data_IF_040076097813
#
_entry.id   IF_040076097813
#
_cell.length_a   1.000
_cell.length_b   1.000
_cell.length_c   1.000
_cell.angle_alpha   90.00
_cell.angle_beta   90.00
_cell.angle_gamma   90.00
#
_symmetry.space_group_name_H-M   'P 1'
#
loop_
_entity.id
_entity.type
_entity.pdbx_description
1 polymer ?
#
# COMPACT_ATOMS: atom_id res chain seq x y z
N UNK A 1 -85.18 -58.39 -20.69
CA UNK A 1 -84.69 -57.75 -19.02
C UNK A 1 -83.66 -56.15 -19.74
N UNK A 2 -84.83 -55.32 -19.00
CA UNK A 2 -83.57 -54.02 -19.00
C UNK A 2 -82.76 -54.15 -18.02
N UNK A 3 -81.58 -53.78 -18.04
CA UNK A 3 -80.50 -53.44 -16.97
C UNK A 3 -80.98 -52.24 -16.56
N UNK A 4 -80.76 -51.98 -15.25
CA UNK A 4 -81.62 -51.00 -14.64
C UNK A 4 -80.63 -50.23 -14.62
N UNK A 5 -80.26 -49.19 -15.15
CA UNK A 5 -79.83 -47.58 -16.18
C UNK A 5 -78.82 -46.97 -15.01
N UNK A 6 -80.01 -46.86 -13.86
CA UNK A 6 -79.70 -46.64 -12.51
C UNK A 6 -78.36 -47.21 -11.81
N UNK A 7 -78.24 -48.66 -11.60
CA UNK A 7 -77.67 -49.10 -10.84
C UNK A 7 -76.55 -49.27 -11.67
N UNK A 8 -76.39 -49.31 -13.12
CA UNK A 8 -75.04 -49.15 -13.91
C UNK A 8 -74.28 -48.02 -13.73
N UNK A 9 -74.82 -46.70 -13.60
CA UNK A 9 -74.87 -45.40 -13.45
C UNK A 9 -74.02 -45.59 -11.89
N UNK A 10 -75.04 -46.03 -11.05
CA UNK A 10 -74.04 -45.82 -9.68
C UNK A 10 -72.82 -46.84 -9.41
N UNK A 11 -72.81 -48.14 -10.09
CA UNK A 11 -71.54 -48.68 -10.27
C UNK A 11 -70.88 -48.31 -10.75
N UNK A 12 -71.02 -47.44 -12.01
CA UNK A 12 -69.72 -47.00 -12.42
C UNK A 12 -69.04 -46.08 -11.99
N UNK A 13 -70.27 -45.35 -11.37
CA UNK A 13 -69.53 -44.16 -10.30
C UNK A 13 -68.79 -44.35 -9.16
N UNK A 14 -69.38 -45.70 -8.81
CA UNK A 14 -68.60 -46.23 -7.43
C UNK A 14 -66.94 -47.04 -7.67
N UNK A 15 -67.07 -47.49 -9.04
CA UNK A 15 -65.87 -48.16 -9.10
C UNK A 15 -64.90 -46.75 -9.85
N UNK A 16 -65.11 -46.24 -10.94
CA UNK A 16 -64.24 -44.82 -10.69
C UNK A 16 -63.65 -43.97 -9.49
N UNK A 17 -64.55 -43.75 -8.55
CA UNK A 17 -64.04 -43.36 -7.23
C UNK A 17 -63.06 -44.59 -6.59
N UNK A 18 -63.37 -45.73 -6.59
CA UNK A 18 -62.42 -46.97 -6.42
C UNK A 18 -60.99 -46.45 -6.71
N UNK A 19 -61.41 -46.91 -8.50
CA UNK A 19 -59.49 -46.56 -8.89
C UNK A 19 -59.21 -45.30 -8.71
N UNK A 20 -59.94 -43.83 -8.57
CA UNK A 20 -59.23 -42.52 -8.22
C UNK A 20 -58.60 -42.42 -7.00
N UNK A 21 -59.42 -42.50 -6.25
CA UNK A 21 -58.85 -42.08 -4.89
C UNK A 21 -57.73 -42.82 -4.31
N UNK A 22 -56.88 -43.92 -4.72
CA UNK A 22 -55.87 -44.13 -4.17
C UNK A 22 -54.69 -43.63 -5.32
N UNK A 23 -55.07 -43.55 -6.87
CA UNK A 23 -54.27 -42.49 -7.04
C UNK A 23 -54.12 -41.05 -6.58
N UNK A 24 -55.06 -40.16 -6.21
CA UNK A 24 -55.25 -38.95 -6.04
C UNK A 24 -54.39 -39.14 -4.61
N UNK A 25 -54.54 -40.00 -3.59
CA UNK A 25 -53.71 -40.28 -2.13
C UNK A 25 -52.31 -40.50 -2.33
N UNK A 26 -51.52 -41.06 -3.32
CA UNK A 26 -50.73 -41.37 -3.89
C UNK A 26 -49.86 -39.76 -4.52
N UNK A 27 -50.75 -39.35 -5.29
CA UNK A 27 -50.14 -38.56 -5.99
C UNK A 27 -50.18 -36.71 -4.84
N UNK A 28 -50.97 -37.02 -3.48
CA UNK A 28 -51.14 -36.10 -2.84
C UNK A 28 -49.84 -36.08 -1.41
N UNK A 29 -49.47 -37.43 -1.96
CA UNK A 29 -48.56 -38.13 -0.64
C UNK A 29 -47.26 -37.38 -1.49
N UNK A 30 -47.07 -38.04 -2.75
CA UNK A 30 -45.73 -37.61 -3.80
C UNK A 30 -45.26 -36.11 -3.83
N UNK A 31 -46.65 -35.31 -3.68
CA UNK A 31 -46.24 -33.80 -4.07
C UNK A 31 -45.98 -33.54 -2.53
N UNK A 32 -46.79 -33.69 -1.51
CA UNK A 32 -46.41 -33.42 -0.03
C UNK A 32 -44.62 -33.77 -0.01
N UNK A 33 -44.42 -35.03 -0.45
CA UNK A 33 -43.15 -35.35 -0.01
C UNK A 33 -42.21 -34.58 -1.07
N UNK A 34 -42.64 -34.51 -1.80
CA UNK A 34 -41.91 -33.05 -2.53
C UNK A 34 -41.45 -32.12 -2.46
N UNK A 35 -42.74 -31.06 -1.64
CA UNK A 35 -42.70 -29.98 -1.29
C UNK A 35 -42.02 -30.17 -0.04
N UNK A 36 -41.98 -31.01 0.74
CA UNK A 36 -40.68 -31.37 2.10
C UNK A 36 -39.63 -31.28 1.58
N UNK A 37 -39.01 -31.92 0.63
CA UNK A 37 -37.81 -32.36 0.15
C UNK A 37 -37.24 -31.00 -0.27
N UNK A 38 -38.10 -29.97 -1.01
CA UNK A 38 -37.30 -28.65 -2.00
C UNK A 38 -37.67 -27.68 -0.16
N UNK A 39 -38.72 -27.80 0.00
CA UNK A 39 -38.25 -26.89 1.84
C UNK A 39 -37.20 -26.93 2.29
N UNK A 40 -36.42 -28.32 2.66
CA UNK A 40 -35.51 -28.94 3.42
C UNK A 40 -34.64 -28.34 2.73
N UNK A 41 -33.92 -28.42 1.35
CA UNK A 41 -32.89 -27.75 0.42
C UNK A 41 -33.21 -26.20 0.64
N UNK A 42 -34.29 -25.75 0.43
CA UNK A 42 -34.20 -24.14 0.47
C UNK A 42 -33.39 -23.71 1.69
N UNK A 43 -33.74 -24.30 3.10
CA UNK A 43 -33.51 -24.31 4.52
C UNK A 43 -32.10 -24.56 4.41
N UNK A 44 -31.82 -25.52 4.23
CA UNK A 44 -30.15 -25.95 4.43
C UNK A 44 -29.32 -24.54 3.46
N UNK A 45 -30.06 -24.14 2.10
CA UNK A 45 -29.43 -23.67 1.60
C UNK A 45 -29.01 -22.21 2.32
N UNK A 46 -30.51 -21.57 2.78
CA UNK A 46 -30.28 -20.08 3.28
C UNK A 46 -29.44 -20.22 4.68
N UNK A 47 -29.36 -21.54 5.69
CA UNK A 47 -28.60 -21.23 6.79
C UNK A 47 -27.11 -21.31 6.02
N UNK A 48 -27.10 -22.08 5.17
CA UNK A 48 -25.11 -21.67 4.65
C UNK A 48 -24.90 -20.75 3.91
N UNK A 49 -25.90 -19.76 3.77
CA UNK A 49 -25.62 -18.22 3.05
C UNK A 49 -25.59 -17.75 4.21
N UNK A 50 -26.54 -17.93 5.36
CA UNK A 50 -26.23 -16.84 6.24
C UNK A 50 -25.08 -17.11 7.58
N UNK A 51 -24.42 -18.74 7.22
CA UNK A 51 -23.13 -18.43 8.10
C UNK A 51 -22.29 -18.28 6.91
N UNK A 52 -22.35 -18.10 5.61
CA UNK A 52 -21.37 -17.54 5.04
C UNK A 52 -21.17 -16.16 5.15
N UNK A 53 -22.53 -15.14 5.28
CA UNK A 53 -22.44 -13.82 4.89
C UNK A 53 -21.92 -13.79 6.96
N UNK A 54 -22.35 -14.28 8.03
CA UNK A 54 -21.50 -14.09 9.44
C UNK A 54 -20.08 -13.85 9.37
N UNK A 55 -19.54 -14.98 8.63
CA UNK A 55 -17.89 -15.22 8.25
C UNK A 55 -17.49 -14.10 7.22
N UNK A 56 -18.40 -13.93 6.45
CA UNK A 56 -17.52 -12.66 5.64
C UNK A 56 -17.39 -11.51 6.64
N UNK A 57 -18.51 -11.33 7.18
CA UNK A 57 -18.40 -9.71 8.22
C UNK A 57 -17.16 -9.92 9.05
N UNK A 58 -17.06 -11.24 9.72
CA UNK A 58 -16.14 -11.62 10.75
C UNK A 58 -14.52 -11.30 9.77
N UNK A 59 -14.65 -11.52 9.13
CA UNK A 59 -12.99 -11.27 7.81
C UNK A 59 -12.95 -9.52 8.09
N UNK A 60 -14.15 -9.10 7.15
CA UNK A 60 -14.10 -7.70 7.09
C UNK A 60 -13.55 -7.23 8.34
N UNK A 61 -14.43 -7.34 9.53
CA UNK A 61 -13.92 -6.80 10.76
C UNK A 61 -12.39 -7.34 11.11
N UNK A 62 -11.80 -8.39 10.96
CA UNK A 62 -11.15 -8.84 11.27
C UNK A 62 -9.65 -7.88 9.81
N UNK A 63 -9.80 -7.76 9.15
CA UNK A 63 -8.89 -7.09 8.39
C UNK A 63 -8.91 -5.72 8.82
N UNK A 64 -10.04 -5.07 9.14
CA UNK A 64 -10.39 -3.30 9.43
C UNK A 64 -10.27 -3.69 10.73
N UNK A 65 -9.46 -4.16 11.66
CA UNK A 65 -9.32 -4.11 13.19
C UNK A 65 -7.80 -3.66 12.94
N UNK A 66 -7.59 -2.61 14.38
CA UNK A 66 -6.16 -1.99 14.34
C UNK A 66 -5.24 -3.19 15.26
N UNK A 67 -6.08 -3.45 16.15
CA UNK A 67 -5.73 -5.32 16.83
C UNK A 67 -6.05 -6.19 16.18
N UNK A 68 -5.20 -7.39 15.30
CA UNK A 68 -5.84 -8.39 14.52
C UNK A 68 -5.35 -9.28 15.45
N UNK A 69 -6.58 -9.42 16.00
CA UNK A 69 -6.50 -10.43 17.43
C UNK A 69 -7.32 -11.39 16.23
N UNK A 70 -6.65 -13.16 15.72
CA UNK A 70 -6.77 -13.83 14.97
C UNK A 70 -7.73 -14.76 16.11
N UNK A 71 -8.05 -14.90 17.32
CA UNK A 71 -8.44 -15.34 18.84
C UNK A 71 -9.68 -14.92 18.49
N UNK A 72 -10.08 -13.57 18.51
CA UNK A 72 -11.41 -12.67 17.94
C UNK A 72 -12.10 -13.47 16.36
N UNK A 73 -11.57 -13.30 15.70
CA UNK A 73 -11.58 -14.09 14.12
C UNK A 73 -12.23 -15.64 14.71
N UNK A 74 -11.75 -16.29 15.26
CA UNK A 74 -11.39 -17.68 15.83
C UNK A 74 -13.11 -17.64 16.49
N UNK A 75 -13.19 -16.81 17.32
CA UNK A 75 -14.40 -16.82 18.24
C UNK A 75 -15.74 -16.71 17.29
N UNK A 76 -15.32 -15.65 16.39
CA UNK A 76 -16.81 -15.14 15.53
C UNK A 76 -16.93 -15.97 14.48
N UNK A 77 -16.27 -16.81 14.08
CA UNK A 77 -15.93 -18.32 13.16
C UNK A 77 -16.79 -19.54 14.27
N UNK A 78 -16.36 -19.86 15.00
CA UNK A 78 -17.07 -20.73 16.19
C UNK A 78 -18.73 -20.28 16.71
N UNK A 79 -19.07 -18.47 16.49
CA UNK A 79 -20.18 -18.37 16.28
C UNK A 79 -20.89 -18.58 15.71
N UNK A 80 -20.51 -18.02 14.22
CA UNK A 80 -21.20 -18.91 13.19
C UNK A 80 -21.27 -20.20 12.91
N UNK A 81 -20.85 -20.90 12.95
CA UNK A 81 -20.97 -22.26 13.21
C UNK A 81 -22.04 -22.79 14.03
N UNK A 82 -22.29 -22.58 14.91
CA UNK A 82 -23.03 -22.75 16.07
C UNK A 82 -24.36 -22.05 15.55
N UNK A 83 -24.54 -20.77 14.94
CA UNK A 83 -25.65 -20.23 14.75
C UNK A 83 -26.14 -21.64 13.36
N UNK A 84 -25.15 -21.90 12.64
CA UNK A 84 -25.63 -22.35 11.56
C UNK A 84 -26.70 -23.74 12.08
N UNK A 85 -25.71 -24.69 12.52
CA UNK A 85 -25.73 -26.06 13.17
C UNK A 85 -27.11 -25.80 14.21
N UNK A 86 -27.16 -24.81 14.91
CA UNK A 86 -28.39 -24.41 15.53
C UNK A 86 -29.82 -24.55 14.95
N UNK A 87 -29.78 -23.61 13.44
CA UNK A 87 -30.58 -23.77 12.42
C UNK A 87 -31.12 -24.54 11.67
N UNK A 88 -29.96 -25.92 11.61
CA UNK A 88 -30.17 -26.67 10.97
C UNK A 88 -30.78 -28.20 11.83
N UNK A 89 -30.57 -27.78 12.41
CA UNK A 89 -30.47 -28.94 13.72
C UNK A 89 -31.60 -30.11 13.78
N UNK A 90 -32.85 -29.50 14.01
CA UNK A 90 -34.80 -29.90 13.31
C UNK A 90 -34.41 -30.92 11.87
N UNK A 91 -33.69 -30.46 10.98
CA UNK A 91 -33.42 -31.57 9.82
C UNK A 91 -32.37 -32.65 10.00
N UNK A 92 -31.49 -32.33 11.07
CA UNK A 92 -30.15 -33.95 11.64
C UNK A 92 -31.40 -34.44 12.18
N UNK A 93 -32.22 -34.24 13.10
CA UNK A 93 -32.90 -35.26 13.99
C UNK A 93 -34.09 -35.67 12.98
N UNK A 94 -34.07 -35.62 11.75
CA UNK A 94 -35.30 -37.06 11.55
C UNK A 94 -34.99 -37.71 10.88
N UNK A 95 -33.43 -38.48 11.86
CA UNK A 95 -33.65 -40.11 11.96
C UNK A 95 -32.32 -40.53 13.32
N UNK A 96 -32.59 -39.91 14.30
CA UNK A 96 -32.51 -40.18 15.72
C UNK A 96 -32.34 -39.28 16.68
N UNK A 97 -33.01 -40.10 17.47
CA UNK A 97 -33.53 -39.67 18.60
C UNK A 97 -32.78 -38.53 20.06
N UNK A 98 -31.51 -39.04 20.18
CA UNK A 98 -30.64 -38.85 21.17
C UNK A 98 -29.29 -38.36 21.45
N UNK A 99 -28.52 -38.33 20.43
CA UNK A 99 -27.10 -37.63 20.21
C UNK A 99 -26.95 -36.34 19.36
N UNK A 100 -27.62 -34.88 18.99
CA UNK A 100 -27.88 -34.29 18.42
C UNK A 100 -26.49 -33.24 19.06
N UNK A 101 -26.50 -33.61 19.97
CA UNK A 101 -25.31 -32.32 21.19
C UNK A 101 -23.89 -32.47 20.72
N UNK A 102 -23.89 -33.47 20.70
CA UNK A 102 -22.43 -34.31 20.51
C UNK A 102 -21.51 -34.33 19.69
N UNK A 103 -22.51 -34.67 18.09
CA UNK A 103 -22.42 -34.35 16.89
C UNK A 103 -22.20 -32.91 16.72
N UNK A 104 -22.69 -32.25 17.07
CA UNK A 104 -22.59 -30.64 16.55
C UNK A 104 -20.99 -29.99 16.94
N UNK A 105 -20.85 -30.35 18.63
CA UNK A 105 -19.62 -29.93 19.03
C UNK A 105 -18.39 -30.77 18.43
N UNK A 106 -18.62 -31.67 17.85
CA UNK A 106 -17.60 -32.68 17.13
C UNK A 106 -17.01 -31.66 15.64
N UNK A 107 -18.18 -31.40 15.02
CA UNK A 107 -17.71 -30.65 13.73
C UNK A 107 -17.17 -29.65 14.13
N UNK A 108 -17.91 -28.37 15.03
CA UNK A 108 -17.49 -27.81 15.33
C UNK A 108 -15.48 -27.58 15.72
N UNK A 109 -15.04 -28.34 16.39
CA UNK A 109 -14.08 -29.02 16.71
C UNK A 109 -12.88 -29.29 15.58
N UNK A 110 -13.47 -29.99 14.44
CA UNK A 110 -12.77 -30.21 13.82
C UNK A 110 -12.42 -29.25 12.73
N UNK A 111 -13.43 -28.20 12.45
CA UNK A 111 -13.42 -27.00 11.98
C UNK A 111 -12.28 -25.78 12.84
N UNK A 112 -12.42 -26.06 13.48
CA UNK A 112 -12.14 -24.93 14.29
C UNK A 112 -10.72 -25.67 14.60
N UNK A 113 -10.02 -26.35 14.77
CA UNK A 113 -8.57 -27.24 14.82
C UNK A 113 -8.11 -26.57 13.22
N UNK A 114 -8.76 -27.06 12.39
CA UNK A 114 -8.02 -26.59 10.55
C UNK A 114 -7.64 -25.41 10.51
N UNK A 115 -8.55 -24.11 11.30
CA UNK A 115 -8.62 -22.71 10.91
C UNK A 115 -7.38 -22.29 11.87
N UNK A 116 -7.15 -22.99 13.44
CA UNK A 116 -5.72 -22.42 14.42
C UNK A 116 -4.74 -22.93 13.34
N UNK A 117 -4.92 -23.57 12.39
CA UNK A 117 -3.17 -24.32 11.47
C UNK A 117 -3.30 -23.00 10.47
N UNK A 118 -3.76 -22.03 10.23
CA UNK A 118 -3.85 -21.03 9.19
C UNK A 118 -2.81 -20.14 9.68
N UNK A 119 -2.23 -19.46 10.63
CA UNK A 119 -1.53 -18.26 10.98
C UNK A 119 -0.30 -19.05 10.83
N UNK A 120 0.02 -20.68 10.96
CA UNK A 120 1.22 -21.08 10.68
C UNK A 120 1.47 -21.31 9.20
N UNK A 121 0.53 -21.86 8.78
CA UNK A 121 0.81 -21.67 7.01
C UNK A 121 1.17 -20.47 6.32
N UNK A 122 0.27 -19.06 6.96
CA UNK A 122 0.55 -17.83 6.34
C UNK A 122 2.17 -17.86 6.81
N UNK A 123 1.91 -17.83 8.16
CA UNK A 123 3.93 -17.65 8.46
C UNK A 123 4.81 -18.35 7.44
N UNK A 124 4.59 -19.83 7.30
CA UNK A 124 5.95 -20.68 6.56
C UNK A 124 5.93 -19.82 5.19
N UNK A 125 4.63 -19.70 4.38
CA UNK A 125 4.63 -19.03 2.94
C UNK A 125 5.46 -18.33 2.98
N UNK A 126 4.93 -16.88 3.61
CA UNK A 126 6.15 -15.38 3.88
C UNK A 126 7.22 -15.53 4.56
N UNK A 127 7.50 -16.90 5.11
CA UNK A 127 8.95 -17.21 5.39
C UNK A 127 9.83 -17.68 4.32
N UNK A 128 8.88 -18.54 3.22
CA UNK A 128 9.27 -18.92 2.15
C UNK A 128 9.91 -18.07 0.96
N UNK A 129 8.84 -16.69 0.43
CA UNK A 129 8.78 -15.97 -0.02
C UNK A 129 10.17 -15.08 0.67
N UNK A 130 9.75 -14.95 1.71
CA UNK A 130 11.31 -13.80 2.20
C UNK A 130 12.91 -14.47 1.57
N UNK A 131 12.80 -15.93 2.16
CA UNK A 131 13.97 -17.07 1.37
C UNK A 131 14.42 -16.51 -0.06
N UNK A 132 13.17 -16.75 -0.98
CA UNK A 132 13.58 -16.42 -2.16
C UNK A 132 13.75 -15.61 -3.10
N UNK A 133 13.35 -14.87 -2.01
CA UNK A 133 13.54 -12.64 -2.56
C UNK A 133 14.94 -12.62 -2.16
N UNK A 134 15.50 -12.93 -0.74
CA UNK A 134 16.78 -13.13 -0.34
C UNK A 134 18.03 -13.75 -1.45
N UNK A 135 17.77 -14.38 -1.94
CA UNK A 135 18.47 -15.64 -2.65
C UNK A 135 18.61 -15.24 -4.00
N UNK A 136 17.16 -14.30 -4.47
CA UNK A 136 17.55 -13.88 -5.79
C UNK A 136 18.10 -12.40 -5.75
N UNK A 137 18.27 -11.94 -4.59
CA UNK A 137 18.92 -10.31 -4.13
C UNK A 137 20.06 -10.50 -3.81
N UNK A 138 20.89 -11.91 -3.81
CA UNK A 138 22.13 -11.99 -3.74
C UNK A 138 23.18 -11.71 -5.11
N UNK A 139 24.70 -10.82 -4.75
CA UNK A 139 25.02 -10.17 -6.12
C UNK A 139 25.54 -11.13 -7.30
N UNK A 140 25.39 -11.94 -6.81
CA UNK A 140 25.63 -13.66 -7.59
C UNK A 140 24.29 -13.78 -8.76
N UNK A 141 23.29 -13.60 -8.20
CA UNK A 141 22.03 -13.35 -8.64
C UNK A 141 21.05 -12.10 -9.05
N UNK A 142 22.10 -11.43 -9.34
CA UNK A 142 21.56 -9.77 -9.18
C UNK A 142 21.38 -9.45 -11.27
N UNK A 143 21.73 -10.48 -12.26
CA UNK A 143 21.59 -10.63 -13.14
C UNK A 143 20.32 -11.09 -13.87
N UNK A 144 19.43 -11.67 -12.96
CA UNK A 144 17.96 -12.02 -13.00
C UNK A 144 17.14 -11.23 -13.31
N UNK A 145 15.98 -11.16 -14.36
CA UNK A 145 15.56 -10.91 -14.54
C UNK A 145 14.48 -10.75 -13.82
N UNK A 146 13.16 -9.24 -13.55
CA UNK A 146 12.18 -9.32 -12.86
C UNK A 146 11.58 -10.32 -13.08
N UNK A 147 10.91 -10.71 -14.39
CA UNK A 147 9.79 -11.76 -14.86
C UNK A 147 10.20 -13.20 -14.00
N UNK A 148 12.05 -13.64 -13.97
CA UNK A 148 12.27 -14.50 -13.48
C UNK A 148 12.10 -14.68 -11.80
N UNK A 149 12.25 -13.44 -11.52
CA UNK A 149 11.94 -13.35 -9.76
C UNK A 149 10.56 -12.96 -9.46
N UNK A 150 9.96 -12.53 -10.27
CA UNK A 150 8.03 -13.33 -9.93
C UNK A 150 8.47 -14.63 -10.47
N UNK A 151 8.60 -15.43 -11.19
CA UNK A 151 8.20 -16.50 -11.56
C UNK A 151 8.22 -17.78 -9.93
N UNK A 152 9.49 -17.46 -9.37
CA UNK A 152 9.95 -17.85 -8.55
C UNK A 152 9.03 -17.55 -7.17
N UNK A 153 8.77 -16.31 -7.16
CA UNK A 153 7.82 -15.95 -5.74
C UNK A 153 6.17 -16.71 -6.19
N UNK A 154 6.25 -16.50 -7.39
CA UNK A 154 4.73 -17.43 -8.21
C UNK A 154 4.64 -18.73 -7.66
N UNK A 155 5.92 -19.08 -7.86
CA UNK A 155 5.80 -20.79 -7.65
C UNK A 155 5.66 -20.99 -6.50
N UNK A 156 5.92 -20.21 -5.59
CA UNK A 156 6.17 -20.88 -3.82
C UNK A 156 5.20 -20.56 -3.71
N UNK A 157 3.82 -19.38 -4.06
CA UNK A 157 2.35 -19.28 -3.74
C UNK A 157 1.83 -19.82 -4.38
N UNK A 158 1.43 -20.42 -5.44
CA UNK A 158 0.71 -21.95 -5.69
C UNK A 158 1.47 -22.99 -5.00
N UNK A 159 2.40 -23.25 -4.99
CA UNK A 159 2.62 -24.64 -4.17
C UNK A 159 2.36 -24.75 -2.92
N UNK A 160 2.25 -23.81 -2.30
CA UNK A 160 1.27 -23.21 -0.95
C UNK A 160 -0.08 -23.58 -1.18
N UNK A 161 -0.71 -22.93 -1.85
CA UNK A 161 -1.88 -22.88 -2.50
C UNK A 161 -2.34 -24.74 -2.47
N UNK A 162 -1.77 -25.36 -3.60
CA UNK A 162 -1.74 -26.60 -4.18
C UNK A 162 -1.62 -27.47 -2.72
N UNK A 163 -0.62 -27.43 -1.75
CA UNK A 163 -0.20 -28.21 -0.70
C UNK A 163 -1.49 -27.79 0.37
N UNK A 164 -1.72 -26.35 0.63
CA UNK A 164 -3.20 -26.15 1.16
C UNK A 164 -4.53 -26.73 1.09
N UNK A 165 -4.92 -26.46 -0.45
CA UNK A 165 -5.55 -27.11 -1.54
C UNK A 165 -5.95 -28.96 -0.23
N UNK A 166 -4.61 -28.97 -0.80
CA UNK A 166 -4.57 -31.20 -0.37
C UNK A 166 -5.19 -31.04 1.16
N UNK A 167 -4.28 -30.36 1.77
CA UNK A 167 -5.41 -30.11 3.63
C UNK A 167 -6.33 -29.49 4.12
N UNK A 168 -7.36 -28.92 2.93
CA UNK A 168 -8.82 -28.63 3.16
C UNK A 168 -9.42 -29.62 2.20
N UNK A 169 -9.01 -30.28 1.74
CA UNK A 169 -9.64 -30.94 0.36
C UNK A 169 -11.15 -31.48 1.29
N UNK A 170 -12.44 -30.99 0.01
CA UNK A 170 -13.64 -31.41 0.85
C UNK A 170 -13.86 -32.79 1.12
N UNK A 171 -12.80 -33.94 0.46
CA UNK A 171 -13.03 -35.36 0.41
C UNK A 171 -12.84 -35.81 2.53
N UNK A 172 -12.16 -34.85 2.60
CA UNK A 172 -11.50 -35.19 4.41
C UNK A 172 -12.88 -34.90 5.30
N UNK A 173 -13.40 -33.59 4.96
CA UNK A 173 -14.54 -32.95 5.69
C UNK A 173 -15.93 -33.92 5.28
N UNK A 174 -15.99 -34.35 4.15
CA UNK A 174 -17.00 -35.63 3.41
C UNK A 174 -16.94 -36.65 4.62
N UNK A 175 -15.97 -37.58 4.38
CA UNK A 175 -15.53 -38.55 5.19
C UNK A 175 -15.87 -38.13 6.81
N UNK A 176 -15.24 -37.14 7.02
CA UNK A 176 -15.32 -36.89 8.68
C UNK A 176 -16.80 -36.74 8.72
N UNK A 177 -17.25 -36.27 8.10
CA UNK A 177 -19.47 -35.95 8.37
C UNK A 177 -19.65 -37.33 8.04
N UNK A 178 -19.49 -38.09 7.03
CA UNK A 178 -19.94 -39.54 7.06
C UNK A 178 -20.18 -40.00 8.26
N UNK A 179 -19.05 -39.93 9.15
CA UNK A 179 -19.01 -40.77 10.40
C UNK A 179 -19.97 -40.44 11.45
N UNK A 180 -20.48 -39.38 11.45
CA UNK A 180 -22.16 -38.73 12.15
C UNK A 180 -23.31 -39.44 11.37
N UNK A 181 -23.88 -40.23 12.13
CA UNK A 181 -25.59 -40.52 11.73
C UNK A 181 -26.44 -39.31 11.13
N UNK A 182 -26.87 -39.32 9.97
CA UNK A 182 -28.04 -38.03 9.67
C UNK A 182 -27.29 -37.42 8.88
N UNK A 183 -25.86 -37.42 8.52
CA UNK A 183 -25.83 -36.42 7.33
C UNK A 183 -25.58 -37.09 5.99
N UNK A 184 -25.50 -38.88 6.09
CA UNK A 184 -25.65 -39.49 4.25
C UNK A 184 -27.27 -39.50 4.00
N UNK A 185 -28.08 -38.10 4.42
CA UNK A 185 -29.24 -38.01 4.02
C UNK A 185 -28.76 -37.54 2.49
N UNK A 186 -29.76 -37.74 1.93
CA UNK A 186 -29.10 -37.50 0.05
C UNK A 186 -30.31 -36.39 -0.28
N UNK A 187 -29.83 -34.79 -0.79
CA UNK A 187 -30.76 -33.86 -1.24
C UNK A 187 -30.56 -34.10 -2.35
N UNK A 188 -31.73 -34.56 -2.85
CA UNK A 188 -31.46 -34.39 -5.03
C UNK A 188 -30.82 -33.16 -5.42
N UNK A 189 -30.28 -33.90 -6.55
CA UNK A 189 -29.49 -32.79 -7.23
C UNK A 189 -28.41 -32.45 -6.53
N UNK A 190 -28.02 -32.63 -4.86
CA UNK A 190 -26.81 -31.89 -4.31
C UNK A 190 -26.50 -33.13 -3.83
N UNK A 191 -26.18 -33.85 -3.86
CA UNK A 191 -26.12 -35.61 -2.99
C UNK A 191 -26.24 -35.38 -1.47
N UNK A 192 -25.66 -35.38 -0.75
CA UNK A 192 -25.26 -36.23 0.80
C UNK A 192 -25.14 -34.80 1.61
N UNK A 193 -25.67 -34.72 2.66
CA UNK A 193 -25.60 -33.80 3.66
C UNK A 193 -23.98 -33.34 3.67
N UNK A 194 -23.18 -34.45 4.14
CA UNK A 194 -21.72 -34.70 4.17
C UNK A 194 -21.13 -34.22 3.16
N UNK A 195 -21.78 -34.47 1.86
CA UNK A 195 -20.81 -33.99 0.73
C UNK A 195 -20.67 -32.59 0.63
N UNK A 196 -22.28 -31.80 0.65
CA UNK A 196 -22.24 -30.73 0.41
C UNK A 196 -21.18 -29.65 1.68
N UNK A 197 -21.62 -30.34 3.10
CA UNK A 197 -21.11 -28.93 3.92
C UNK A 197 -19.37 -29.94 3.56
N UNK A 198 -18.74 -30.64 3.64
CA UNK A 198 -17.44 -30.60 2.87
C UNK A 198 -16.69 -30.43 2.31
N UNK A 199 -17.37 -29.58 0.73
CA UNK A 199 -17.39 -28.88 0.00
C UNK A 199 -17.14 -27.22 0.17
N UNK A 200 -18.29 -27.23 1.19
CA UNK A 200 -18.90 -25.96 1.79
C UNK A 200 -17.25 -25.58 2.66
N UNK A 201 -17.40 -26.48 3.74
CA UNK A 201 -16.28 -26.35 4.18
C UNK A 201 -14.83 -25.74 3.96
N UNK A 202 -14.41 -27.06 2.75
CA UNK A 202 -13.20 -27.20 2.05
C UNK A 202 -12.95 -25.39 1.50
N UNK A 203 -14.38 -24.92 0.66
CA UNK A 203 -14.03 -23.82 0.13
C UNK A 203 -14.21 -22.83 1.04
N UNK A 204 -14.40 -22.78 2.12
CA UNK A 204 -14.51 -21.46 2.85
C UNK A 204 -13.17 -21.36 3.61
N UNK A 205 -12.55 -22.74 4.11
CA UNK A 205 -11.50 -22.65 4.31
C UNK A 205 -10.35 -22.10 3.66
N UNK A 206 -10.54 -22.00 1.97
CA UNK A 206 -9.70 -22.17 0.85
C UNK A 206 -10.04 -20.36 0.87
N UNK A 207 -10.72 -20.02 0.73
CA UNK A 207 -11.70 -19.25 0.56
C UNK A 207 -10.41 -17.58 1.57
N UNK A 208 -10.94 -18.28 3.11
CA UNK A 208 -10.72 -17.53 3.83
C UNK A 208 -8.61 -17.50 4.18
N UNK A 209 -8.04 -18.29 3.65
CA UNK A 209 -6.90 -18.50 3.21
C UNK A 209 -6.44 -17.85 2.15
N UNK A 210 -6.99 -17.58 1.47
CA UNK A 210 -6.78 -16.70 0.08
C UNK A 210 -7.12 -15.25 0.23
N UNK A 211 -7.83 -15.11 1.15
CA UNK A 211 -8.20 -13.33 1.64
C UNK A 211 -6.92 -12.90 2.28
N UNK A 212 -6.49 -14.39 3.35
CA UNK A 212 -5.27 -13.79 4.22
C UNK A 212 -3.99 -13.52 3.35
N UNK A 213 -4.08 -14.22 2.54
CA UNK A 213 -2.21 -14.50 1.87
C UNK A 213 -2.72 -13.24 0.79
N UNK A 214 -3.57 -12.95 0.67
CA UNK A 214 -3.62 -11.91 -0.79
C UNK A 214 -3.31 -10.42 0.02
N UNK A 215 -3.77 -10.37 1.40
CA UNK A 215 -3.80 -9.14 2.04
C UNK A 215 -2.25 -8.82 2.56
N UNK A 216 -1.63 -10.12 3.05
CA UNK A 216 -0.82 -10.35 3.27
C UNK A 216 0.22 -9.39 1.80
N UNK A 217 0.37 -10.18 0.83
CA UNK A 217 0.82 -9.63 -0.04
C UNK A 217 1.10 -8.59 -0.64
N UNK A 218 -0.34 -7.67 -0.53
CA UNK A 218 -0.64 -5.96 -0.14
C UNK A 218 0.37 -5.44 0.23
N UNK A 219 0.25 -6.20 1.82
CA UNK A 219 0.71 -5.43 2.88
C UNK A 219 2.24 -5.55 2.71
N UNK A 220 2.98 -6.99 2.23
CA UNK A 220 4.42 -6.51 1.74
C UNK A 220 4.82 -6.22 0.74
N UNK A 221 4.08 -5.93 -0.49
CA UNK A 221 4.22 -5.24 -1.63
C UNK A 221 4.27 -3.67 -1.37
N UNK A 222 3.39 -2.79 -0.49
CA UNK A 222 3.38 -1.88 -0.50
C UNK A 222 4.64 -1.18 0.82
N UNK A 223 5.19 -1.84 1.54
CA UNK A 223 6.20 -1.99 2.40
C UNK A 223 7.48 -1.97 1.87
N UNK A 224 7.47 -2.81 0.56
CA UNK A 224 8.51 -3.01 -0.38
C UNK A 224 8.94 -1.43 -1.62
N UNK A 225 7.33 -0.85 -2.12
CA UNK A 225 7.75 0.11 -3.02
C UNK A 225 7.62 1.61 -1.66
N UNK A 226 7.45 1.42 -0.34
CA UNK A 226 7.99 2.56 0.15
C UNK A 226 9.20 2.55 0.50
N UNK A 227 9.82 1.34 1.04
CA UNK A 227 11.50 1.68 1.10
C UNK A 227 12.02 1.88 -0.15
N UNK A 228 11.49 1.43 -1.71
CA UNK A 228 12.61 1.81 -2.14
C UNK A 228 12.57 3.37 -2.78
N UNK A 229 11.48 4.14 -2.49
CA UNK A 229 10.85 5.14 -2.56
C UNK A 229 11.96 6.19 -1.86
N UNK A 230 11.82 5.60 -0.13
CA UNK A 230 12.73 6.09 0.99
C UNK A 230 14.22 6.07 0.40
N UNK A 231 14.81 5.21 -0.47
CA UNK A 231 15.79 4.97 -0.74
C UNK A 231 16.09 5.87 -1.99
N UNK A 232 15.55 6.13 -3.12
CA UNK A 232 15.03 7.11 -4.30
C UNK A 232 15.13 8.68 -4.01
N UNK A 233 14.37 8.67 -2.83
CA UNK A 233 14.76 10.16 -2.26
C UNK A 233 15.63 10.57 -1.38
N UNK A 234 16.59 9.56 -1.00
CA UNK A 234 17.73 9.79 -0.15
C UNK A 234 19.00 10.00 -1.60
N UNK A 235 19.15 9.32 -2.18
CA UNK A 235 20.04 9.20 -3.04
C UNK A 235 19.56 10.33 -4.39
N UNK A 236 18.32 11.17 -4.52
CA UNK A 236 18.19 12.43 -4.60
C UNK A 236 18.89 13.04 -4.08
N UNK A 237 18.49 13.55 -2.42
CA UNK A 237 19.09 14.37 -1.62
C UNK A 237 20.70 14.81 -2.11
N UNK A 238 21.14 13.40 -1.63
CA UNK A 238 22.88 13.36 -2.01
C UNK A 238 23.28 14.21 -3.45
N UNK A 239 22.33 13.78 -4.55
CA UNK A 239 22.94 14.27 -5.57
C UNK A 239 22.25 16.39 -5.42
N UNK A 240 21.39 16.40 -5.12
CA UNK A 240 21.26 18.18 -4.63
C UNK A 240 22.38 18.52 -4.12
N UNK A 241 22.80 17.70 -2.61
CA UNK A 241 23.55 17.99 -1.70
C UNK A 241 25.18 18.58 -2.75
N UNK A 242 25.85 17.67 -3.31
CA UNK A 242 26.93 17.72 -4.00
C UNK A 242 26.69 18.90 -5.58
N UNK A 243 25.92 19.38 -5.62
CA UNK A 243 25.46 19.97 -6.82
C UNK A 243 25.15 21.43 -5.69
N UNK A 244 24.90 21.53 -4.87
CA UNK A 244 25.06 22.59 -3.62
C UNK A 244 26.42 22.88 -3.12
N UNK A 245 27.45 22.07 -2.74
CA UNK A 245 28.64 22.21 -2.35
C UNK A 245 29.35 23.02 -3.56
N UNK A 246 29.07 21.99 -5.00
CA UNK A 246 30.02 22.98 -6.49
C UNK A 246 29.39 24.18 -6.64
N UNK A 247 27.94 24.73 -6.57
CA UNK A 247 27.66 26.01 -6.59
C UNK A 247 28.10 26.73 -5.00
N UNK A 248 28.44 26.23 -4.04
CA UNK A 248 28.80 27.39 -2.95
C UNK A 248 30.21 27.94 -3.44
N UNK A 249 30.89 26.43 -3.85
CA UNK A 249 32.45 26.25 -4.13
C UNK A 249 32.52 27.31 -5.71
N UNK A 250 31.88 27.51 -6.58
CA UNK A 250 32.19 28.27 -7.77
C UNK A 250 31.91 30.02 -7.03
N UNK A 251 30.45 30.38 -6.35
CA UNK A 251 29.93 31.32 -5.74
C UNK A 251 31.46 32.12 -5.02
N UNK A 252 31.99 31.34 -3.97
CA UNK A 252 32.93 31.71 -3.37
C UNK A 252 34.61 32.06 -3.95
N UNK A 253 34.70 31.44 -4.98
CA UNK A 253 35.38 31.38 -6.04
C UNK A 253 35.58 32.91 -6.84
N UNK A 254 33.76 33.33 -7.73
CA UNK A 254 33.20 34.28 -8.03
C UNK A 254 33.89 35.33 -7.31
N UNK A 255 33.17 35.57 -5.74
CA UNK A 255 33.61 36.76 -4.81
C UNK A 255 35.20 37.14 -4.93
N UNK A 256 35.72 35.85 -4.53
CA UNK A 256 37.73 36.21 -4.27
C UNK A 256 38.05 37.12 -5.89
N UNK A 257 37.51 36.63 -6.75
CA UNK A 257 37.75 37.03 -8.13
C UNK A 257 37.85 38.29 -8.20
N UNK A 258 36.37 38.49 -7.79
CA UNK A 258 35.60 40.09 -7.93
C UNK A 258 36.42 40.94 -6.80
N UNK A 259 36.79 40.28 -5.73
CA UNK A 259 37.87 40.56 -4.45
C UNK A 259 39.33 41.43 -5.10
N UNK A 260 39.27 40.93 -5.68
CA UNK A 260 40.88 40.31 -6.51
C UNK A 260 40.82 41.50 -7.51
N UNK A 261 40.03 41.71 -8.12
CA UNK A 261 39.70 42.45 -9.30
C UNK A 261 39.51 43.97 -9.10
N UNK A 262 38.62 43.89 -7.53
CA UNK A 262 38.44 45.33 -6.59
C UNK A 262 39.84 45.79 -6.44
N UNK A 263 40.83 45.16 -5.57
CA UNK A 263 41.81 45.43 -5.23
C UNK A 263 43.12 46.12 -6.09
N UNK A 264 43.02 45.06 -7.43
CA UNK A 264 44.26 45.35 -8.27
C UNK A 264 44.01 46.85 -8.94
N UNK A 265 42.16 47.04 -9.46
CA UNK A 265 41.42 48.75 -9.70
C UNK A 265 41.76 49.80 -8.54
N UNK A 266 41.82 49.39 -7.23
CA UNK A 266 42.27 50.12 -5.92
C UNK A 266 43.59 50.48 -6.33
N UNK A 267 44.06 49.83 -6.88
CA UNK A 267 45.98 49.85 -6.52
C UNK A 267 46.08 50.97 -7.80
N UNK A 268 45.83 50.89 -8.96
CA UNK A 268 46.10 51.08 -9.97
C UNK A 268 45.02 52.71 -9.82
N UNK A 269 44.28 52.89 -9.25
CA UNK A 269 43.81 54.19 -9.02
C UNK A 269 44.84 55.05 -7.55
N UNK A 270 45.33 54.43 -6.69
CA UNK A 270 46.12 54.86 -5.95
C UNK A 270 47.51 55.35 -6.25
N UNK A 271 47.94 54.74 -7.56
CA UNK A 271 49.06 54.96 -7.90
C UNK A 271 49.21 56.17 -9.40
N UNK A 272 48.06 56.14 -9.69
CA UNK A 272 47.22 57.68 -10.56
C UNK A 272 47.08 58.74 -9.59
N UNK A 273 46.25 58.37 -8.31
CA UNK A 273 46.64 59.67 -7.61
C UNK A 273 48.07 60.01 -7.52
N UNK A 274 48.92 59.09 -6.98
CA UNK A 274 49.94 59.67 -6.58
C UNK A 274 50.96 60.65 -7.85
N UNK A 275 50.95 59.70 -9.15
CA UNK A 275 51.64 60.64 -9.79
C UNK A 275 50.59 62.18 -10.21
N UNK A 276 49.77 62.01 -9.88
CA UNK A 276 48.56 63.32 -9.94
C UNK A 276 49.51 64.10 -8.76
N UNK A 277 49.45 63.94 -7.47
CA UNK A 277 49.63 64.67 -6.80
C UNK A 277 51.18 64.99 -7.00
N UNK A 278 52.30 64.32 -7.41
CA UNK A 278 53.38 64.88 -7.88
C UNK A 278 53.15 65.68 -9.08
N UNK A 279 52.76 65.30 -10.14
CA UNK A 279 52.74 66.47 -10.96
C UNK A 279 52.30 68.07 -10.12
N UNK A 280 51.22 67.70 -9.55
CA UNK A 280 50.87 69.37 -8.91
C UNK A 280 51.75 69.85 -8.18
N UNK A 281 52.36 69.02 -7.01
CA UNK A 281 53.65 69.88 -6.29
C UNK A 281 54.71 70.37 -7.29
N UNK A 282 54.98 69.72 -8.38
CA UNK A 282 55.82 69.98 -9.43
C UNK A 282 55.37 71.63 -10.33
N UNK A 283 54.16 71.97 -10.03
CA UNK A 283 53.54 72.92 -10.93
C UNK A 283 53.65 73.93 -9.99
N UNK A 284 53.16 73.35 -8.53
CA UNK A 284 52.89 74.10 -7.25
C UNK A 284 54.91 75.00 -7.12
N UNK A 285 55.70 74.18 -7.24
CA UNK A 285 57.06 74.67 -6.99
C UNK A 285 57.77 74.98 -7.76
N UNK A 286 57.17 74.85 -9.11
CA UNK A 286 57.47 75.89 -10.42
C UNK A 286 56.74 77.14 -10.39
N UNK A 287 55.31 77.20 -9.73
CA UNK A 287 54.77 78.76 -9.46
C UNK A 287 55.66 79.41 -8.46
N UNK A 288 55.72 78.87 -7.36
CA UNK A 288 56.60 80.00 -6.40
C UNK A 288 58.00 79.99 -6.81
N UNK A 289 59.13 79.55 -7.46
CA UNK A 289 59.94 79.84 -8.40
C UNK A 289 59.72 80.88 -9.29
N UNK A 290 58.54 81.19 -10.34
CA UNK A 290 58.17 82.28 -10.78
C UNK A 290 58.04 83.19 -10.41
N UNK A 291 56.91 83.32 -8.97
CA UNK A 291 56.47 84.21 -8.27
C UNK A 291 57.71 85.14 -7.51
N UNK A 292 58.65 84.43 -7.25
CA UNK A 292 59.97 84.86 -6.29
C UNK A 292 60.79 85.60 -7.49
N UNK A 293 60.92 85.36 -9.01
CA UNK A 293 61.71 86.10 -9.76
C UNK A 293 60.99 87.10 -10.39
N UNK A 294 59.63 87.09 -10.45
CA UNK A 294 58.98 88.33 -10.60
C UNK A 294 58.93 89.13 -9.40
N UNK A 295 58.94 88.81 -8.13
CA UNK A 295 59.41 89.83 -6.92
C UNK A 295 60.88 90.11 -7.21
N UNK A 296 61.68 89.85 -7.15
CA UNK A 296 63.22 89.95 -7.77
C UNK A 296 63.05 91.34 -8.65
N UNK A 297 62.23 91.21 -10.07
CA UNK A 297 62.86 91.60 -10.98
C UNK A 297 62.07 93.22 -11.09
N UNK A 298 60.59 92.99 -10.27
CA UNK A 298 60.30 94.26 -9.59
C UNK A 298 60.86 95.01 -8.80
N UNK A 299 61.75 94.19 -7.73
CA UNK A 299 62.48 94.91 -6.86
C UNK A 299 63.93 95.31 -7.42
N UNK A 300 64.38 95.26 -8.61
CA UNK A 300 65.10 95.98 -8.88
C UNK A 300 64.93 96.94 -10.08
N UNK A 301 63.47 97.01 -10.59
CA UNK A 301 63.39 97.96 -11.45
C UNK A 301 62.47 99.22 -10.53
N UNK A 302 62.50 99.15 -9.17
CA UNK A 302 61.98 99.56 -8.24
C UNK A 302 63.23 100.49 -7.72
N UNK A 303 64.36 99.69 -7.22
CA UNK A 303 65.31 100.29 -7.04
C UNK A 303 66.10 101.34 -8.38
N UNK A 304 65.89 100.57 -9.42
CA UNK A 304 66.44 101.46 -10.53
C UNK A 304 65.49 103.22 -10.89
N UNK A 305 64.35 102.91 -10.50
CA UNK A 305 63.29 103.95 -10.60
C UNK A 305 63.72 105.28 -9.27
N UNK A 306 63.59 104.40 -8.27
CA UNK A 306 64.57 105.21 -7.05
C UNK A 306 65.31 106.35 -7.32
N UNK A 307 66.81 105.27 -8.17
CA UNK A 307 67.96 105.99 -8.56
C UNK A 307 67.61 106.91 -9.57
N UNK A 308 66.81 106.63 -10.96
CA UNK A 308 66.31 107.82 -11.78
C UNK A 308 65.98 109.27 -11.27
N UNK A 309 64.88 109.03 -9.97
CA UNK A 309 64.57 110.47 -9.44
C UNK A 309 65.33 110.62 -8.52
N UNK A 310 66.59 109.92 -8.14
CA UNK A 310 67.36 110.61 -7.15
C UNK A 310 68.11 111.25 -8.04
N UNK A 311 68.40 111.21 -8.92
CA UNK A 311 69.78 112.25 -10.09
C UNK A 311 68.45 113.12 -10.79
N UNK A 312 67.35 112.73 -10.78
CA UNK A 312 66.31 113.95 -11.53
C UNK A 312 66.70 114.87 -10.35
N UNK A 313 66.18 114.55 -9.26
CA UNK A 313 65.98 115.38 -8.26
C UNK A 313 67.54 116.30 -7.94
N UNK A 314 68.70 115.29 -8.36
CA UNK A 314 70.09 116.36 -8.12
C UNK A 314 70.49 117.11 -9.23
N UNK A 315 69.43 117.03 -10.38
CA UNK A 315 69.60 117.73 -11.56
C UNK A 315 68.82 119.68 -11.47
N UNK A 316 67.91 119.13 -10.73
CA UNK A 316 66.26 120.19 -10.52
C UNK A 316 67.09 121.00 -9.31
N UNK A 317 68.02 120.28 -8.35
CA UNK A 317 68.61 121.07 -7.41
C UNK A 317 69.80 122.10 -7.65
N UNK A 318 70.71 121.50 -9.17
CA UNK A 318 71.39 122.47 -9.60
C UNK A 318 70.86 123.50 -10.64
N UNK A 319 69.37 123.38 -10.47
CA UNK A 319 69.24 124.63 -11.44
C UNK A 319 68.20 125.46 -10.52
N UNK A 320 68.34 125.35 -9.71
CA UNK A 320 67.77 126.54 -8.72
C UNK A 320 68.86 127.20 -7.79
#
# INVERSE_FOLDING_TARGET
>A
MAADSDKMIKAEKSAKKAMYKPIAKKAAVRMANKAGKDAVKAMFVAALFGMLKEIMNALVRFFKSKKRSFDTFLDEMKNALHSFFGKIRDFIKVGVDSFVGSIVGEIIGAFAEKLRKLPNLVKQLFGSIRESISYLSNPENQSHSTAIKIAHVSKIITSALLGVGAMFLGEYFEQFLNKIPGMTFEIKFLGTIANILGMFFASLLTGILGAIIINGLDGFISRKLQDENKKQQADKKNELLRIQDVQIFVAEQNVAVKRNDIFSKMAKNHQKLRELLANVDQEFSNSKIDFKQRLLANEIYFDEKQSELEEMQNALNDLL
#
